data_IF_511678543241
#
_entry.id   IF_511678543241
#
_cell.length_a   1.000
_cell.length_b   1.000
_cell.length_c   1.000
_cell.angle_alpha   90.00
_cell.angle_beta   90.00
_cell.angle_gamma   90.00
#
_symmetry.space_group_name_H-M   'P 1'
#
loop_
_entity.id
_entity.type
_entity.pdbx_description
1 polymer ?
#
# COMPACT_ATOMS: atom_id res chain seq x y z
N UNK A 1 8.16 56.10 -6.12
CA UNK A 1 6.62 56.59 -6.81
C UNK A 1 5.72 55.55 -7.14
N UNK A 2 4.43 55.91 -6.27
CA UNK A 2 3.19 54.98 -6.30
C UNK A 2 3.24 54.05 -6.35
N UNK A 3 2.72 52.74 -5.35
CA UNK A 3 1.09 52.72 -5.43
C UNK A 3 0.32 52.70 -6.28
N UNK A 4 -0.41 51.15 -6.58
CA UNK A 4 -1.92 51.42 -6.80
C UNK A 4 -2.28 49.90 -6.57
N UNK A 5 -3.09 49.47 -5.16
CA UNK A 5 -3.39 48.37 -5.47
C UNK A 5 -5.08 48.99 -5.33
N UNK A 6 -5.50 47.77 -6.62
CA UNK A 6 -6.90 47.52 -6.79
C UNK A 6 -7.92 46.76 -5.66
N UNK A 7 -8.84 47.51 -5.06
CA UNK A 7 -9.49 46.78 -3.96
C UNK A 7 -10.84 46.64 -4.26
N UNK A 8 -11.45 45.38 -3.99
CA UNK A 8 -12.58 45.75 -3.57
C UNK A 8 -13.74 44.54 -4.48
N UNK A 9 -14.39 43.68 -3.88
CA UNK A 9 -15.93 43.16 -3.97
C UNK A 9 -16.57 42.79 -5.01
N UNK A 10 -16.93 41.39 -4.88
CA UNK A 10 -18.63 41.65 -5.62
C UNK A 10 -19.15 39.71 -5.34
N UNK A 11 -19.46 40.19 -3.57
CA UNK A 11 -20.06 38.61 -3.38
C UNK A 11 -21.64 39.32 -3.69
N UNK A 12 -22.14 38.08 -4.62
CA UNK A 12 -23.34 37.74 -4.88
C UNK A 12 -24.26 36.99 -4.02
N UNK A 13 -24.78 37.28 -3.24
CA UNK A 13 -25.86 36.24 -2.70
C UNK A 13 -27.46 36.01 -3.82
N UNK A 14 -27.29 34.92 -3.71
CA UNK A 14 -28.94 34.32 -4.99
C UNK A 14 -29.62 34.03 -3.70
N UNK A 15 -30.86 34.73 -3.48
CA UNK A 15 -32.13 34.26 -2.47
C UNK A 15 -32.51 33.01 -3.01
N UNK A 16 -32.93 32.04 -2.26
CA UNK A 16 -33.95 31.27 -2.01
C UNK A 16 -35.32 31.86 -2.34
N UNK A 17 -36.23 31.47 -2.86
CA UNK A 17 -37.28 31.54 -3.06
C UNK A 17 -38.38 30.46 -3.60
N UNK A 18 -38.99 29.20 -3.16
CA UNK A 18 -40.03 29.21 -3.55
C UNK A 18 -41.27 28.49 -2.93
N UNK A 19 -42.51 29.43 -2.91
CA UNK A 19 -43.56 29.24 -2.17
C UNK A 19 -44.44 28.11 -2.21
N UNK A 20 -44.74 27.89 -0.94
CA UNK A 20 -45.98 27.02 -0.59
C UNK A 20 -47.47 27.66 -1.04
N UNK A 21 -48.12 27.03 -2.05
CA UNK A 21 -49.27 27.10 -2.35
C UNK A 21 -50.24 25.78 -2.59
N UNK A 22 -51.43 25.58 -1.91
CA UNK A 22 -51.96 24.73 -2.10
C UNK A 22 -53.54 25.58 -1.76
N UNK A 23 -54.67 25.21 -2.51
CA UNK A 23 -56.23 26.11 -3.10
C UNK A 23 -56.92 24.81 -2.39
N UNK A 24 -58.35 24.76 -2.57
CA UNK A 24 -59.11 25.63 -1.57
C UNK A 24 -60.05 24.49 -1.15
N UNK A 25 -60.88 25.07 -0.17
CA UNK A 25 -61.89 24.43 0.53
C UNK A 25 -63.37 23.97 -0.44
N UNK A 26 -63.91 23.20 -0.20
CA UNK A 26 -65.02 22.91 -0.75
C UNK A 26 -66.06 22.73 0.71
N UNK A 27 -67.13 23.87 1.02
CA UNK A 27 -68.41 22.79 1.43
C UNK A 27 -68.81 21.37 0.79
N UNK A 28 -70.10 21.32 1.59
CA UNK A 28 -71.33 21.68 1.81
C UNK A 28 -71.98 20.50 2.62
N UNK A 29 -73.06 20.94 3.80
CA UNK A 29 -74.52 20.36 4.11
C UNK A 29 -74.36 19.61 5.53
N UNK A 30 -74.44 20.19 6.49
CA UNK A 30 -75.89 19.58 7.32
C UNK A 30 -76.69 18.70 6.91
N UNK A 31 -77.21 18.04 7.20
CA UNK A 31 -79.01 17.36 7.62
C UNK A 31 -78.55 17.05 9.36
N UNK A 32 -79.78 17.15 9.21
CA UNK A 32 -80.32 16.99 10.61
C UNK A 32 -80.37 15.82 11.48
N UNK A 33 -79.86 16.45 12.42
CA UNK A 33 -79.84 15.84 14.21
C UNK A 33 -80.99 14.62 14.53
N UNK A 34 -80.99 13.82 15.33
CA UNK A 34 -81.86 13.31 16.25
C UNK A 34 -82.42 12.44 16.29
N UNK A 35 -82.14 11.27 14.84
CA UNK A 35 -82.77 9.56 14.35
C UNK A 35 -81.85 8.53 14.57
N UNK A 36 -80.35 9.09 14.80
CA UNK A 36 -79.44 7.83 14.58
C UNK A 36 -79.10 7.41 16.35
N UNK A 37 -78.94 8.68 17.36
CA UNK A 37 -78.70 8.99 18.46
C UNK A 37 -79.59 7.84 19.53
N UNK A 38 -80.97 7.42 18.69
CA UNK A 38 -81.38 6.73 19.86
C UNK A 38 -80.92 5.20 19.97
N UNK A 39 -80.38 4.82 18.02
CA UNK A 39 -80.26 3.40 17.74
C UNK A 39 -78.82 2.97 18.37
N UNK A 40 -78.07 4.04 18.72
CA UNK A 40 -76.92 3.92 19.60
C UNK A 40 -76.46 3.26 21.04
N UNK A 41 -77.52 3.85 21.58
CA UNK A 41 -77.94 3.83 22.35
C UNK A 41 -78.42 2.31 23.50
N UNK A 42 -79.34 1.58 22.21
CA UNK A 42 -79.53 0.32 22.96
C UNK A 42 -78.78 -0.68 22.54
N UNK A 43 -77.51 -0.69 22.34
CA UNK A 43 -76.39 -1.83 22.33
C UNK A 43 -75.26 -1.46 23.53
N UNK A 44 -74.89 -1.44 24.42
CA UNK A 44 -74.25 -0.45 25.24
C UNK A 44 -73.93 -1.74 26.46
N UNK A 45 -74.10 -2.77 26.39
CA UNK A 45 -74.49 -3.80 27.88
C UNK A 45 -72.95 -4.70 27.59
N UNK A 46 -72.42 -5.00 26.34
CA UNK A 46 -71.20 -5.47 26.29
C UNK A 46 -69.80 -4.93 25.39
N UNK A 47 -70.19 -3.74 26.30
CA UNK A 47 -68.66 -2.77 26.09
C UNK A 47 -67.48 -3.17 27.22
N UNK A 48 -66.86 -3.82 26.78
CA UNK A 48 -65.58 -4.35 27.87
C UNK A 48 -64.89 -2.66 27.99
N UNK A 49 -64.29 -2.69 29.56
CA UNK A 49 -64.35 -2.16 30.22
C UNK A 49 -63.18 -0.91 29.39
N UNK A 50 -63.45 0.57 29.75
CA UNK A 50 -62.63 1.65 28.82
C UNK A 50 -61.36 1.12 28.83
N UNK A 51 -60.65 1.07 27.70
CA UNK A 51 -59.10 1.09 27.31
C UNK A 51 -58.53 2.53 27.82
N UNK A 52 -57.93 1.71 28.94
CA UNK A 52 -57.00 3.64 29.28
C UNK A 52 -56.38 3.97 28.47
N UNK A 53 -55.94 5.13 28.82
CA UNK A 53 -55.49 6.62 27.10
C UNK A 53 -54.55 5.46 26.70
N UNK A 54 -54.64 5.42 25.49
CA UNK A 54 -54.08 4.59 24.32
C UNK A 54 -52.70 5.38 23.89
N UNK A 55 -51.68 5.33 25.23
CA UNK A 55 -50.62 5.94 24.38
C UNK A 55 -49.91 4.35 24.03
N UNK A 56 -49.48 4.47 22.64
CA UNK A 56 -48.63 3.43 21.67
C UNK A 56 -47.88 3.49 22.36
N UNK A 57 -47.04 2.81 23.42
CA UNK A 57 -45.78 2.89 23.33
C UNK A 57 -44.86 2.97 22.07
N UNK A 58 -44.01 3.83 22.01
CA UNK A 58 -43.51 4.19 20.92
C UNK A 58 -42.57 2.66 20.69
N UNK A 59 -42.34 2.19 19.72
CA UNK A 59 -42.28 0.68 19.32
C UNK A 59 -40.89 1.19 19.50
N UNK A 60 -39.76 0.98 20.06
CA UNK A 60 -38.31 1.42 20.32
C UNK A 60 -37.98 1.59 19.19
N UNK A 61 -37.11 2.92 18.30
CA UNK A 61 -37.30 2.70 17.30
C UNK A 61 -35.82 2.15 17.54
N UNK A 62 -35.49 0.96 17.23
CA UNK A 62 -34.72 0.10 16.87
C UNK A 62 -34.20 0.19 15.42
N UNK A 63 -33.65 1.61 15.55
CA UNK A 63 -32.37 1.82 14.62
C UNK A 63 -31.88 0.18 14.32
N UNK A 64 -31.67 -0.30 13.66
CA UNK A 64 -30.97 -1.34 13.45
C UNK A 64 -29.49 -0.23 13.27
N UNK A 65 -28.73 -0.32 14.75
CA UNK A 65 -28.07 0.17 15.40
C UNK A 65 -27.02 -1.48 15.19
N UNK A 66 -26.73 -1.64 13.62
CA UNK A 66 -25.63 -2.20 13.41
C UNK A 66 -24.66 -1.65 14.43
N UNK A 67 -24.55 -2.71 15.75
CA UNK A 67 -23.39 -2.69 16.40
C UNK A 67 -22.34 -2.38 15.22
N UNK A 68 -21.47 -1.14 16.16
CA UNK A 68 -20.56 -0.83 15.08
C UNK A 68 -19.47 -2.01 15.51
N UNK A 69 -19.06 -2.76 13.96
CA UNK A 69 -18.50 -4.06 13.73
C UNK A 69 -17.15 -3.77 15.25
N UNK A 70 -17.62 -4.86 16.21
CA UNK A 70 -17.20 -4.43 17.91
C UNK A 70 -16.12 -3.34 17.59
N UNK A 71 -16.05 -2.14 18.97
CA UNK A 71 -14.95 -1.57 18.95
C UNK A 71 -13.97 -2.06 19.64
N UNK A 72 -13.43 -3.59 18.96
CA UNK A 72 -11.98 -3.83 18.88
C UNK A 72 -11.23 -2.82 18.09
N UNK A 73 -10.87 -1.45 18.81
CA UNK A 73 -9.59 -0.82 18.69
C UNK A 73 -8.94 -1.91 18.48
N UNK A 74 -7.98 -1.50 17.73
CA UNK A 74 -6.46 -2.21 17.34
C UNK A 74 -5.77 -2.48 18.53
N UNK A 75 -5.50 -3.62 18.99
CA UNK A 75 -5.21 -4.03 20.01
C UNK A 75 -3.93 -3.48 20.38
N UNK A 76 -4.11 -2.33 21.46
CA UNK A 76 -2.51 -1.85 21.65
C UNK A 76 -1.45 -2.01 21.95
N UNK A 77 -1.32 -3.39 21.74
CA UNK A 77 -0.30 -3.86 22.16
C UNK A 77 0.29 -4.43 20.24
N UNK A 78 -1.08 -4.50 19.14
CA UNK A 78 -0.83 -4.98 17.85
C UNK A 78 -1.06 -3.50 17.23
N UNK A 79 -1.04 -2.76 17.67
CA UNK A 79 -0.45 -1.44 17.25
C UNK A 79 1.20 -1.07 17.22
N UNK A 80 1.54 -1.07 15.58
CA UNK A 80 2.72 -1.25 15.41
C UNK A 80 3.31 0.63 15.63
N UNK A 81 3.82 0.87 16.49
CA UNK A 81 4.39 2.32 16.51
C UNK A 81 3.93 3.24 15.44
N UNK A 82 4.12 4.35 15.17
CA UNK A 82 4.16 5.24 14.13
C UNK A 82 5.51 5.28 13.23
N UNK A 83 6.29 4.93 14.09
CA UNK A 83 7.94 5.13 13.05
C UNK A 83 7.60 3.45 12.37
N UNK A 84 7.19 2.44 12.94
CA UNK A 84 7.29 0.92 12.61
C UNK A 84 6.50 1.02 11.50
N UNK A 85 4.96 1.27 11.47
CA UNK A 85 4.09 1.53 10.33
C UNK A 85 4.62 2.78 9.34
N UNK A 86 5.38 3.49 9.31
CA UNK A 86 5.81 4.66 8.40
C UNK A 86 7.02 3.72 7.29
N UNK A 87 8.10 2.98 8.42
CA UNK A 87 9.10 2.36 7.84
C UNK A 87 8.72 0.86 7.14
N UNK A 88 7.75 0.28 7.58
CA UNK A 88 6.85 -1.27 6.33
C UNK A 88 6.21 -0.18 5.51
N UNK A 89 5.92 0.95 5.36
CA UNK A 89 5.04 1.29 4.63
C UNK A 89 6.09 2.31 3.21
N UNK A 90 7.09 2.48 3.56
CA UNK A 90 8.05 3.24 2.92
C UNK A 90 8.72 1.61 2.19
N UNK A 91 8.92 0.78 2.76
CA UNK A 91 9.56 -0.44 2.20
C UNK A 91 8.49 -0.86 0.88
N UNK A 92 7.20 -1.19 1.27
CA UNK A 92 6.44 -1.88 0.37
C UNK A 92 5.86 -0.65 -1.23
N UNK A 93 6.22 0.81 -0.31
CA UNK A 93 6.05 1.81 -1.69
C UNK A 93 7.43 1.67 -2.88
N UNK A 94 8.82 1.28 -2.55
CA UNK A 94 9.69 0.62 -3.16
C UNK A 94 10.46 -0.30 -3.32
N UNK A 95 9.37 -1.37 -3.00
CA UNK A 95 9.29 -2.59 -3.35
C UNK A 95 8.62 -2.60 -4.73
N UNK A 96 9.20 -2.59 -5.98
CA UNK A 96 8.71 -2.59 -7.36
C UNK A 96 8.58 -4.18 -7.75
N UNK A 97 9.73 -5.09 -7.57
CA UNK A 97 10.20 -6.52 -7.67
C UNK A 97 10.25 -7.57 -7.11
N UNK A 98 9.63 -7.36 -5.66
CA UNK A 98 9.19 -8.20 -4.40
C UNK A 98 10.82 -8.47 -4.41
N UNK A 99 12.01 -7.47 -4.56
CA UNK A 99 13.36 -7.45 -3.81
C UNK A 99 13.05 -8.00 -2.69
N UNK A 100 12.64 -7.49 -1.51
CA UNK A 100 12.55 -7.79 -0.27
C UNK A 100 12.42 -9.12 -0.07
N UNK A 101 12.12 -10.26 -0.71
CA UNK A 101 12.21 -11.48 -0.40
C UNK A 101 13.55 -12.04 -0.57
N UNK A 102 14.33 -11.26 -0.99
CA UNK A 102 15.97 -11.81 -1.69
C UNK A 102 16.63 -11.54 -0.65
N UNK A 103 16.27 -10.73 0.42
CA UNK A 103 17.28 -10.04 1.02
C UNK A 103 16.91 -10.30 2.64
N UNK A 104 15.56 -10.68 2.64
CA UNK A 104 15.07 -11.58 4.39
C UNK A 104 15.23 -12.14 4.56
N UNK A 105 15.75 -12.63 5.79
CA UNK A 105 16.06 -13.48 6.53
C UNK A 105 15.57 -14.85 6.52
N UNK A 106 15.39 -15.76 6.14
CA UNK A 106 14.35 -17.47 6.23
C UNK A 106 13.65 -17.24 4.84
N UNK A 107 14.04 -16.52 3.62
CA UNK A 107 12.79 -16.64 2.67
C UNK A 107 13.60 -17.79 1.82
N UNK A 108 12.73 -18.44 1.13
CA UNK A 108 13.14 -19.67 0.06
C UNK A 108 13.87 -18.75 -1.09
N UNK A 109 13.71 -17.55 -1.19
CA UNK A 109 14.56 -16.75 -1.92
C UNK A 109 16.18 -16.27 -1.35
N UNK A 110 16.35 -16.21 -0.67
CA UNK A 110 17.60 -15.60 0.54
C UNK A 110 18.91 -15.58 -0.78
N UNK A 111 19.30 -14.52 -0.67
CA UNK A 111 20.78 -14.15 -0.93
C UNK A 111 21.51 -14.75 -0.23
N UNK A 112 22.33 -15.41 -0.30
CA UNK A 112 23.42 -15.15 0.94
C UNK A 112 24.79 -14.50 0.48
N UNK A 113 25.96 -14.15 1.41
CA UNK A 113 26.62 -13.28 0.76
C UNK A 113 28.01 -14.61 0.28
N UNK A 114 28.51 -14.24 -1.10
CA UNK A 114 29.52 -15.11 -1.90
C UNK A 114 28.49 -15.45 -3.17
N UNK A 115 27.31 -15.00 -3.07
CA UNK A 115 26.27 -15.25 -4.34
C UNK A 115 26.51 -14.33 -5.51
N UNK A 116 26.87 -14.67 -6.89
CA UNK A 116 27.13 -13.60 -8.02
C UNK A 116 25.37 -12.89 -8.28
N UNK A 117 25.93 -11.44 -7.75
CA UNK A 117 24.31 -10.61 -8.33
C UNK A 117 24.65 -9.67 -9.56
N UNK A 118 23.79 -9.59 -10.51
CA UNK A 118 23.79 -8.50 -11.65
C UNK A 118 22.70 -7.47 -11.40
N UNK A 119 23.34 -6.01 -11.17
CA UNK A 119 22.80 -4.90 -11.00
C UNK A 119 22.81 -3.87 -11.82
N UNK A 120 21.39 -3.95 -11.83
CA UNK A 120 20.87 -2.48 -13.17
C UNK A 120 20.45 -1.61 -12.07
N UNK A 121 21.05 -0.38 -12.89
CA UNK A 121 21.26 0.89 -12.31
C UNK A 121 21.22 2.06 -13.16
N UNK A 122 19.83 3.30 -13.00
CA UNK A 122 20.21 4.12 -13.78
C UNK A 122 21.28 5.59 -13.19
N UNK A 123 22.30 5.84 -13.85
CA UNK A 123 23.31 6.95 -14.01
C UNK A 123 22.84 8.20 -13.27
N UNK A 124 21.19 8.66 -14.09
CA UNK A 124 20.79 9.95 -13.45
C UNK A 124 19.44 10.15 -13.92
N UNK A 125 18.53 10.80 -13.05
CA UNK A 125 17.25 11.17 -13.35
C UNK A 125 16.97 11.50 -14.77
N UNK A 126 17.88 12.49 -14.79
CA UNK A 126 17.97 13.80 -15.97
C UNK A 126 18.03 13.59 -17.39
N UNK A 127 18.99 12.23 -17.51
CA UNK A 127 19.28 11.36 -18.67
C UNK A 127 19.60 10.16 -18.38
N UNK A 128 18.55 8.88 -18.28
CA UNK A 128 18.68 8.07 -17.87
C UNK A 128 19.47 6.94 -18.78
N UNK A 129 20.81 6.71 -18.19
CA UNK A 129 21.59 5.99 -18.83
C UNK A 129 21.92 4.48 -17.72
N UNK A 130 21.10 3.19 -18.85
CA UNK A 130 21.42 1.82 -17.87
C UNK A 130 22.46 1.86 -17.29
N UNK A 131 23.39 1.68 -16.12
CA UNK A 131 24.48 1.21 -16.09
C UNK A 131 24.51 -0.33 -15.39
N UNK A 132 25.31 -1.42 -15.50
CA UNK A 132 25.22 -3.07 -15.28
C UNK A 132 26.19 -3.17 -14.29
N UNK A 133 26.00 -3.67 -12.91
CA UNK A 133 27.64 -4.02 -12.46
C UNK A 133 26.97 -5.61 -11.98
N UNK A 134 28.00 -6.15 -12.35
CA UNK A 134 27.84 -7.79 -11.55
C UNK A 134 29.44 -8.18 -10.76
N UNK A 135 28.98 -8.96 -9.91
CA UNK A 135 30.06 -9.25 -8.86
C UNK A 135 29.91 -10.08 -7.94
N UNK A 136 30.43 -10.21 -6.98
CA UNK A 136 30.29 -11.31 -5.91
C UNK A 136 29.86 -10.13 -4.86
N UNK A 137 28.95 -10.44 -3.95
CA UNK A 137 27.78 -9.64 -2.94
C UNK A 137 29.10 -10.57 -1.37
N UNK A 138 29.74 -9.09 -1.08
CA UNK A 138 30.67 -9.53 0.01
C UNK A 138 29.66 -9.04 1.51
N UNK A 139 28.72 -8.31 1.99
CA UNK A 139 27.94 -8.03 2.73
C UNK A 139 26.67 -7.58 2.47
N UNK A 140 25.64 -7.71 3.35
CA UNK A 140 24.38 -7.58 3.47
C UNK A 140 24.29 -6.97 4.30
N UNK A 141 23.54 -5.46 4.82
CA UNK A 141 23.36 -4.56 5.71
C UNK A 141 21.93 -4.62 5.72
N UNK A 142 21.15 -4.89 6.63
CA UNK A 142 20.18 -4.93 6.87
C UNK A 142 19.50 -3.66 7.93
N UNK A 143 19.07 -2.93 7.48
CA UNK A 143 18.85 -1.52 8.41
C UNK A 143 17.05 -0.79 7.65
N UNK A 144 16.31 -1.98 7.47
CA UNK A 144 14.86 -1.95 7.35
C UNK A 144 15.18 -1.11 5.43
N UNK A 145 14.75 0.03 5.73
CA UNK A 145 14.79 0.95 4.52
C UNK A 145 16.21 1.35 4.14
N UNK A 146 16.73 1.28 4.90
CA UNK A 146 18.75 1.66 4.33
C UNK A 146 19.32 0.97 4.17
N UNK A 147 18.17 -0.97 4.19
CA UNK A 147 19.08 -1.79 3.53
C UNK A 147 20.05 -1.89 2.33
N UNK A 148 21.34 -2.30 2.42
CA UNK A 148 22.23 -1.91 1.49
C UNK A 148 23.45 -3.39 1.19
N UNK A 149 23.71 -3.17 0.29
CA UNK A 149 24.64 -4.60 -0.17
C UNK A 149 25.66 -4.08 -0.67
N UNK A 150 27.11 -5.38 -0.36
CA UNK A 150 28.07 -4.19 -0.95
C UNK A 150 28.20 -5.90 -1.61
N UNK A 151 29.05 -4.92 -3.25
CA UNK A 151 29.09 -5.89 -4.70
C UNK A 151 30.34 -5.71 -4.82
N UNK A 152 31.44 -7.12 -5.11
CA UNK A 152 32.77 -6.75 -5.40
C UNK A 152 32.80 -7.29 -6.66
N UNK A 153 33.84 -6.98 -7.71
CA UNK A 153 34.15 -7.15 -9.18
C UNK A 153 35.87 -7.11 -8.95
N UNK A 154 36.48 -7.22 -9.79
CA UNK A 154 37.28 -6.93 -10.59
C UNK A 154 37.53 -6.76 -11.91
N UNK A 155 37.45 -5.85 -12.52
CA UNK A 155 37.59 -4.86 -13.69
C UNK A 155 38.98 -4.57 -14.22
N UNK A 156 39.52 -4.98 -15.19
CA UNK A 156 40.37 -4.12 -15.70
C UNK A 156 41.84 -4.89 -14.98
N UNK A 157 41.73 -5.82 -14.03
CA UNK A 157 43.18 -5.83 -12.82
C UNK A 157 42.68 -5.35 -11.99
N UNK A 158 41.77 -4.13 -11.65
CA UNK A 158 41.65 -3.20 -10.01
C UNK A 158 40.43 -3.83 -9.65
N UNK A 159 40.66 -4.00 -8.21
CA UNK A 159 39.55 -4.05 -7.56
C UNK A 159 38.13 -3.34 -7.16
N UNK A 160 37.16 -3.09 -7.66
CA UNK A 160 35.71 -2.37 -7.49
C UNK A 160 34.88 -2.79 -7.15
N UNK A 161 34.67 -2.43 -5.26
CA UNK A 161 33.69 -2.12 -4.36
C UNK A 161 32.67 -1.49 -4.88
N UNK A 162 31.30 -1.42 -5.01
CA UNK A 162 30.24 -0.92 -4.76
C UNK A 162 29.15 -1.14 -3.90
N UNK A 163 28.11 -0.09 -3.27
CA UNK A 163 27.57 -0.28 -2.39
C UNK A 163 26.09 -0.22 -2.82
N UNK A 164 25.52 -0.47 -3.14
CA UNK A 164 23.49 -0.50 -3.53
C UNK A 164 22.77 -0.38 -2.49
N UNK A 165 21.45 0.70 -2.04
CA UNK A 165 20.63 0.11 -1.77
C UNK A 165 19.39 -0.61 -2.28
N UNK A 166 19.14 -1.32 -1.45
CA UNK A 166 18.04 -2.35 -2.00
C UNK A 166 16.97 -1.28 -2.32
N UNK A 167 16.53 -0.24 -1.61
CA UNK A 167 15.07 0.05 -2.19
C UNK A 167 15.44 1.25 -2.42
N UNK A 168 16.53 1.46 -3.57
CA UNK A 168 16.71 2.97 -4.11
C UNK A 168 15.89 3.01 -5.56
N UNK A 169 14.91 3.94 -5.71
CA UNK A 169 14.78 4.03 -7.24
C UNK A 169 15.20 4.01 -8.24
N UNK A 170 16.85 3.92 -8.13
CA UNK A 170 17.61 4.53 -8.87
C UNK A 170 18.26 2.92 -9.23
N UNK A 171 17.88 2.06 -8.60
CA UNK A 171 18.04 0.39 -8.65
C UNK A 171 16.66 -0.13 -9.44
N UNK A 172 17.14 -0.41 -11.17
CA UNK A 172 15.96 -0.73 -11.92
C UNK A 172 15.47 -2.04 -11.40
N UNK A 173 16.85 -2.89 -11.24
CA UNK A 173 16.46 -4.99 -10.84
C UNK A 173 17.87 -5.19 -10.77
N UNK A 174 17.48 -6.33 -9.82
CA UNK A 174 18.41 -6.65 -8.90
C UNK A 174 18.38 -8.66 -9.56
N UNK A 175 19.51 -8.93 -10.12
CA UNK A 175 19.09 -10.38 -10.28
C UNK A 175 20.10 -11.13 -10.02
N UNK A 176 20.17 -12.50 -9.54
CA UNK A 176 20.94 -13.75 -9.02
C UNK A 176 21.41 -14.27 -10.07
N UNK A 177 22.65 -14.31 -10.78
CA UNK A 177 23.10 -15.06 -11.54
C UNK A 177 23.41 -16.28 -11.23
N UNK A 178 24.33 -16.61 -9.93
CA UNK A 178 24.78 -17.89 -9.13
C UNK A 178 24.58 -17.33 -7.71
N UNK A 179 23.18 -18.25 -7.13
CA UNK A 179 23.63 -18.95 -5.85
C UNK A 179 24.45 -19.47 -5.14
N UNK A 180 25.37 -19.27 -4.34
CA UNK A 180 26.27 -20.02 -3.71
C UNK A 180 26.03 -20.03 -2.19
N UNK A 181 26.09 -20.91 -1.39
CA UNK A 181 25.44 -21.27 -0.15
C UNK A 181 26.79 -22.00 1.16
N UNK A 182 27.27 -21.29 2.33
CA UNK A 182 28.12 -21.87 2.91
C UNK A 182 29.28 -21.12 2.99
N UNK A 183 29.70 -20.51 2.30
CA UNK A 183 30.48 -19.19 1.99
C UNK A 183 30.89 -18.49 3.32
N UNK A 184 30.13 -17.97 4.03
CA UNK A 184 30.06 -17.07 5.36
C UNK A 184 29.98 -18.25 6.47
N UNK A 185 30.81 -17.83 7.23
CA UNK A 185 30.63 -18.52 8.92
C UNK A 185 29.92 -18.18 9.86
N UNK A 186 28.66 -18.28 8.98
CA UNK A 186 27.25 -17.90 9.79
C UNK A 186 27.38 -16.31 9.78
N UNK A 187 27.88 -15.73 9.58
CA UNK A 187 27.76 -14.04 9.08
C UNK A 187 27.39 -13.72 7.79
N UNK A 188 26.79 -12.49 7.85
CA UNK A 188 26.19 -11.56 6.81
C UNK A 188 27.10 -11.11 5.63
N UNK A 189 28.80 -11.26 6.42
CA UNK A 189 29.35 -10.45 5.60
C UNK A 189 30.49 -11.25 5.28
N UNK A 190 31.33 -11.43 4.38
CA UNK A 190 32.76 -12.12 4.04
C UNK A 190 33.78 -10.81 3.34
N UNK A 191 34.21 -10.08 4.29
CA UNK A 191 35.17 -8.94 4.22
C UNK A 191 36.58 -9.80 3.61
N UNK A 192 37.10 -11.45 4.30
CA UNK A 192 38.29 -11.92 4.26
C UNK A 192 38.37 -12.07 2.56
N UNK A 193 37.20 -12.07 2.25
CA UNK A 193 37.54 -11.89 0.08
C UNK A 193 38.37 -11.04 -0.39
N UNK A 194 38.40 -9.96 0.63
CA UNK A 194 39.04 -8.51 0.21
C UNK A 194 40.59 -9.24 -0.01
N UNK A 195 41.35 -9.79 0.92
CA UNK A 195 42.91 -9.91 1.44
C UNK A 195 43.48 -11.57 0.32
N UNK A 196 42.12 -12.06 0.41
CA UNK A 196 41.97 -13.95 -0.32
C UNK A 196 41.43 -13.85 -1.53
N UNK A 197 41.50 -13.02 -2.80
CA UNK A 197 40.42 -13.17 -3.69
C UNK A 197 40.55 -14.66 -4.54
N UNK A 198 41.38 -15.69 -3.99
CA UNK A 198 41.38 -16.77 -4.82
C UNK A 198 40.70 -17.86 -3.75
N UNK A 199 39.97 -17.49 -2.89
CA UNK A 199 39.29 -18.23 -2.00
C UNK A 199 37.87 -18.30 -1.94
N UNK A 200 37.59 -17.61 -3.14
CA UNK A 200 36.00 -17.17 -3.55
C UNK A 200 35.94 -18.58 -4.36
N UNK A 201 34.90 -19.51 -4.32
CA UNK A 201 34.11 -20.55 -5.13
C UNK A 201 34.43 -19.97 -6.09
N UNK A 202 34.02 -19.15 -6.55
CA UNK A 202 34.38 -18.60 -7.89
C UNK A 202 35.37 -17.68 -8.10
N UNK A 203 35.82 -18.05 -9.21
CA UNK A 203 37.24 -16.70 -9.61
C UNK A 203 36.25 -15.46 -10.36
N UNK A 204 36.73 -14.48 -9.92
CA UNK A 204 36.40 -13.73 -10.18
C UNK A 204 36.09 -13.32 -11.90
N UNK A 205 37.10 -13.68 -12.26
CA UNK A 205 37.44 -13.81 -14.26
C UNK A 205 36.03 -14.34 -14.80
N UNK A 206 35.61 -15.00 -14.44
CA UNK A 206 33.85 -16.05 -14.67
C UNK A 206 33.08 -14.94 -14.86
N UNK A 207 32.91 -14.08 -14.04
CA UNK A 207 31.48 -13.05 -13.66
C UNK A 207 31.61 -12.57 -14.69
N UNK A 208 32.42 -11.89 -15.78
CA UNK A 208 32.05 -11.13 -16.54
C UNK A 208 31.14 -12.16 -18.40
N UNK A 209 31.56 -13.48 -18.02
CA UNK A 209 31.00 -14.92 -19.30
C UNK A 209 30.00 -14.98 -18.82
N UNK A 210 29.23 -15.11 -17.29
CA UNK A 210 28.17 -15.19 -16.76
C UNK A 210 27.18 -14.03 -17.27
N UNK A 211 27.65 -12.74 -17.22
CA UNK A 211 26.72 -11.44 -17.72
C UNK A 211 26.62 -11.85 -19.28
N UNK A 212 27.60 -12.22 -20.06
CA UNK A 212 27.67 -12.50 -21.12
C UNK A 212 26.46 -13.15 -22.01
N UNK A 213 26.13 -14.76 -21.01
CA UNK A 213 25.38 -15.72 -21.29
C UNK A 213 24.28 -15.24 -20.74
N UNK A 214 23.97 -14.64 -19.66
CA UNK A 214 22.56 -14.46 -19.37
C UNK A 214 21.67 -13.34 -20.37
N UNK A 215 23.06 -11.92 -20.81
CA UNK A 215 21.87 -11.24 -21.83
C UNK A 215 21.79 -11.68 -22.93
N UNK A 216 22.79 -13.18 -23.50
CA UNK A 216 22.36 -13.58 -24.96
C UNK A 216 21.35 -14.54 -24.34
N UNK A 217 20.78 -15.11 -23.45
CA UNK A 217 19.69 -15.85 -23.09
C UNK A 217 18.40 -14.78 -22.95
N UNK A 218 18.58 -13.44 -22.55
CA UNK A 218 17.42 -12.94 -22.50
C UNK A 218 17.12 -12.38 -23.65
N UNK A 219 18.08 -12.11 -24.77
CA UNK A 219 17.55 -12.22 -26.34
C UNK A 219 17.45 -12.77 -27.14
N UNK A 220 17.50 -14.11 -26.43
CA UNK A 220 17.32 -15.82 -27.21
C UNK A 220 15.65 -16.08 -26.68
N UNK A 221 15.58 -15.51 -25.60
CA UNK A 221 14.18 -15.77 -25.11
C UNK A 221 13.17 -14.24 -25.57
N UNK A 222 13.40 -13.15 -26.00
CA UNK A 222 12.95 -12.28 -26.40
C UNK A 222 12.79 -12.10 -27.88
N UNK A 223 13.59 -12.72 -28.54
CA UNK A 223 13.79 -13.34 -29.96
C UNK A 223 11.92 -14.42 -30.14
N UNK A 224 12.71 -15.23 -29.54
CA UNK A 224 11.67 -16.43 -29.62
C UNK A 224 9.91 -16.12 -28.82
N UNK A 225 9.57 -14.87 -28.21
CA UNK A 225 8.70 -14.48 -28.04
C UNK A 225 7.97 -13.81 -28.70
N UNK A 226 8.65 -13.08 -29.82
CA UNK A 226 8.23 -12.15 -30.94
C UNK A 226 8.11 -13.12 -32.10
N UNK A 227 8.62 -14.11 -31.96
CA UNK A 227 8.06 -15.39 -32.85
C UNK A 227 6.50 -16.16 -32.98
N UNK A 228 6.39 -16.63 -31.78
CA UNK A 228 4.94 -16.80 -31.56
C UNK A 228 4.01 -15.99 -31.72
#
# INVERSE_FOLDING_TARGET
MSIRTFHTLFTRSIRCHHQVRCPPTSSVLSVSSRNYAKKAAAQEEDAGAPLGPFYPKPAPLTLNRVDPPPDTLPDWKEQKTLMASIAEEARLRHDFDNRSELFRKGSPDEVEPGSVLLIEQIASRSRPRKQVFAGVLIAIRRKGIATNIVVRNYVLGTGVEMEFYVYSPMVTRIKVLKRITGIAQGGDDIYWLKDRPHASPLAFSKIDEMVIRDREAEKRRAAGAASA
#
